data_IF_795749624724
#
_entry.id   IF_795749624724
#
_cell.length_a   1.000
_cell.length_b   1.000
_cell.length_c   1.000
_cell.angle_alpha   90.00
_cell.angle_beta   90.00
_cell.angle_gamma   90.00
#
_symmetry.space_group_name_H-M   'P 1'
#
loop_
_entity.id
_entity.type
_entity.pdbx_description
1 polymer ?
#
# COMPACT_ATOMS: atom_id res chain seq x y z
N UNK A 1 -18.14 19.92 -28.62
CA UNK A 1 -16.82 18.47 -29.34
C UNK A 1 -15.78 19.81 -29.98
N UNK A 2 -14.26 19.65 -29.30
CA UNK A 2 -12.98 20.21 -30.03
C UNK A 2 -12.32 19.65 -30.74
N UNK A 3 -13.00 19.67 -32.03
CA UNK A 3 -12.24 18.44 -33.06
C UNK A 3 -10.37 18.80 -33.09
N UNK A 4 -9.88 19.97 -32.62
CA UNK A 4 -9.07 20.86 -33.14
C UNK A 4 -7.78 19.77 -32.05
N UNK A 5 -8.99 19.56 -30.90
CA UNK A 5 -7.91 18.84 -29.88
C UNK A 5 -7.31 17.60 -29.77
N UNK A 6 -8.36 16.97 -30.70
CA UNK A 6 -8.47 15.16 -31.21
C UNK A 6 -7.47 15.54 -32.57
N UNK A 7 -7.81 16.13 -33.61
CA UNK A 7 -7.10 15.92 -34.50
C UNK A 7 -5.30 16.60 -34.52
N UNK A 8 -4.89 16.85 -32.92
CA UNK A 8 -4.08 17.53 -33.11
C UNK A 8 -3.24 16.42 -32.50
N UNK A 9 -3.82 15.91 -31.58
CA UNK A 9 -3.62 14.64 -30.64
C UNK A 9 -3.31 13.04 -32.14
N UNK A 10 -3.97 13.17 -32.62
CA UNK A 10 -3.89 12.04 -33.70
C UNK A 10 -2.38 12.23 -34.26
N UNK A 11 -2.61 13.89 -34.72
CA UNK A 11 -0.88 13.86 -35.29
C UNK A 11 0.09 13.55 -34.37
N UNK A 12 0.20 13.78 -33.06
CA UNK A 12 1.11 13.87 -32.00
C UNK A 12 1.62 12.23 -31.95
N UNK A 13 0.19 11.53 -32.11
CA UNK A 13 0.87 9.79 -32.01
C UNK A 13 1.07 9.48 -33.26
N UNK A 14 0.97 9.91 -34.48
CA UNK A 14 1.73 9.90 -35.47
C UNK A 14 3.27 10.18 -35.47
N UNK A 15 3.77 11.24 -34.74
CA UNK A 15 4.57 11.93 -35.14
C UNK A 15 5.92 10.69 -33.62
N UNK A 16 5.04 10.26 -32.96
CA UNK A 16 5.76 9.42 -32.18
C UNK A 16 6.08 7.92 -32.89
N UNK A 17 5.64 7.71 -34.02
CA UNK A 17 5.89 6.64 -35.01
C UNK A 17 4.77 5.48 -34.97
N UNK A 18 3.97 6.25 -34.53
CA UNK A 18 2.28 4.94 -35.19
C UNK A 18 1.82 5.63 -36.13
N UNK A 19 1.60 4.30 -36.97
CA UNK A 19 0.57 4.59 -37.91
C UNK A 19 -0.45 4.69 -37.28
N UNK A 20 -1.45 5.74 -38.61
CA UNK A 20 -3.06 5.79 -38.46
C UNK A 20 -3.26 4.35 -38.06
N UNK A 21 -2.96 3.53 -39.07
CA UNK A 21 -3.90 2.03 -39.07
C UNK A 21 -3.41 1.18 -37.81
N UNK A 22 -2.26 1.58 -36.97
CA UNK A 22 -1.56 1.06 -35.92
C UNK A 22 -2.72 1.62 -34.51
N UNK A 23 -2.70 3.36 -34.79
CA UNK A 23 -3.52 3.85 -34.05
C UNK A 23 -5.23 3.81 -34.21
N UNK A 24 -5.54 3.50 -35.08
CA UNK A 24 -6.81 2.51 -34.89
C UNK A 24 -6.94 1.52 -34.86
N UNK A 25 -6.31 0.74 -34.81
CA UNK A 25 -6.30 -1.16 -34.37
C UNK A 25 -6.40 -0.75 -32.86
N UNK A 26 -5.25 -0.52 -32.36
CA UNK A 26 -5.19 -0.02 -30.66
C UNK A 26 -6.38 0.53 -29.75
N UNK A 27 -7.28 1.61 -30.64
CA UNK A 27 -8.41 1.67 -30.74
C UNK A 27 -9.67 1.40 -29.98
N UNK A 28 -9.88 0.52 -31.28
CA UNK A 28 -10.62 -0.78 -31.70
C UNK A 28 -11.34 -0.03 -32.53
N UNK A 29 -11.25 0.79 -33.37
CA UNK A 29 -11.84 2.01 -34.48
C UNK A 29 -11.67 1.11 -35.55
N UNK A 30 -12.13 1.69 -36.51
CA UNK A 30 -11.77 1.57 -37.97
C UNK A 30 -10.89 2.42 -38.45
N UNK A 31 -10.01 2.21 -39.64
CA UNK A 31 -9.15 3.46 -39.65
C UNK A 31 -9.53 4.37 -40.46
N UNK A 32 -10.56 4.35 -41.25
CA UNK A 32 -11.48 5.63 -41.53
C UNK A 32 -11.64 6.57 -40.37
N UNK A 33 -12.69 6.00 -39.52
CA UNK A 33 -12.35 7.15 -38.23
C UNK A 33 -10.81 7.96 -37.48
N UNK A 34 -9.84 7.49 -37.74
CA UNK A 34 -9.15 7.79 -37.14
C UNK A 34 -8.68 9.23 -38.50
N UNK A 35 -8.84 8.80 -39.67
CA UNK A 35 -8.80 9.41 -40.89
C UNK A 35 -9.70 10.75 -40.74
N UNK A 36 -10.78 10.78 -40.56
CA UNK A 36 -11.97 11.67 -39.91
C UNK A 36 -11.87 12.59 -38.91
N UNK A 37 -11.23 12.10 -38.09
CA UNK A 37 -10.16 12.80 -37.04
C UNK A 37 -9.20 13.70 -37.40
N UNK A 38 -8.36 13.20 -38.07
CA UNK A 38 -7.24 13.80 -38.32
C UNK A 38 -7.67 14.98 -39.34
N UNK A 39 -9.19 14.12 -40.18
CA UNK A 39 -9.16 15.68 -41.05
C UNK A 39 -10.00 16.39 -40.68
N UNK A 40 -10.45 16.36 -39.37
CA UNK A 40 -11.59 17.22 -38.98
C UNK A 40 -13.05 16.70 -39.02
N UNK A 41 -13.47 15.45 -40.35
CA UNK A 41 -14.57 15.28 -40.88
C UNK A 41 -15.61 14.30 -39.87
N UNK A 42 -15.70 15.09 -38.69
CA UNK A 42 -16.24 13.80 -38.06
C UNK A 42 -17.31 14.63 -37.08
N UNK A 43 -18.41 14.39 -36.98
CA UNK A 43 -19.34 15.55 -35.92
C UNK A 43 -19.71 14.95 -34.29
N UNK A 44 -19.99 14.06 -34.42
CA UNK A 44 -19.56 12.91 -33.08
C UNK A 44 -18.69 11.91 -32.72
N UNK A 45 -18.47 11.71 -31.56
CA UNK A 45 -17.87 10.62 -31.08
C UNK A 45 -18.43 9.55 -30.34
N UNK A 46 -18.03 8.34 -30.90
CA UNK A 46 -18.96 7.56 -29.98
C UNK A 46 -18.42 7.27 -28.13
N UNK A 47 -19.21 6.64 -27.62
CA UNK A 47 -19.30 5.84 -25.82
C UNK A 47 -17.22 5.63 -26.21
N UNK A 48 -17.53 4.21 -26.68
CA UNK A 48 -16.70 3.04 -26.70
C UNK A 48 -15.64 3.90 -27.55
N UNK A 49 -15.18 4.90 -28.64
CA UNK A 49 -14.13 5.89 -29.17
C UNK A 49 -13.49 6.57 -27.86
N UNK A 50 -14.52 7.13 -27.28
CA UNK A 50 -14.00 8.16 -26.12
C UNK A 50 -13.29 7.41 -24.99
N UNK A 51 -13.95 6.33 -25.13
CA UNK A 51 -12.72 5.29 -23.71
C UNK A 51 -11.93 4.71 -24.12
N UNK A 52 -12.23 4.10 -25.45
CA UNK A 52 -10.40 3.74 -26.01
C UNK A 52 -9.08 4.99 -25.83
N UNK A 53 -10.08 6.51 -26.31
CA UNK A 53 -8.58 7.31 -25.87
C UNK A 53 -8.28 7.61 -24.82
N UNK A 54 -9.37 7.68 -23.86
CA UNK A 54 -9.36 7.71 -22.75
C UNK A 54 -8.17 6.53 -21.90
N UNK A 55 -8.35 5.18 -22.02
CA UNK A 55 -7.49 4.33 -22.34
C UNK A 55 -6.13 4.64 -22.44
N UNK A 56 -6.27 4.97 -23.36
CA UNK A 56 -4.49 5.06 -24.39
C UNK A 56 -4.03 6.17 -23.58
N UNK A 57 -4.97 7.57 -23.33
CA UNK A 57 -4.11 8.58 -22.53
C UNK A 57 -3.69 8.37 -20.92
N UNK A 58 -4.36 6.96 -20.77
CA UNK A 58 -4.35 6.64 -19.18
C UNK A 58 -4.39 7.99 -18.53
N UNK A 59 -5.51 9.10 -19.08
CA UNK A 59 -6.92 9.98 -18.34
C UNK A 59 -8.44 9.11 -17.80
N UNK A 60 -8.86 9.42 -16.94
CA UNK A 60 -9.98 9.25 -16.66
C UNK A 60 -11.51 9.84 -17.99
N UNK A 61 -12.02 9.11 -17.93
CA UNK A 61 -13.45 9.52 -19.32
C UNK A 61 -13.88 10.66 -19.31
N UNK A 62 -13.80 11.16 -17.87
CA UNK A 62 -14.26 12.50 -17.85
C UNK A 62 -13.52 13.44 -18.26
N UNK A 63 -11.90 13.42 -17.60
CA UNK A 63 -10.79 14.20 -18.17
C UNK A 63 -11.27 14.21 -19.47
N UNK A 64 -11.18 12.89 -20.49
CA UNK A 64 -11.20 13.16 -21.56
C UNK A 64 -12.28 13.77 -22.06
N UNK A 65 -13.63 13.56 -21.63
CA UNK A 65 -14.59 13.90 -21.96
C UNK A 65 -14.80 15.92 -22.02
N UNK A 66 -14.05 16.53 -21.09
CA UNK A 66 -13.90 17.64 -20.35
C UNK A 66 -12.87 18.10 -21.90
N UNK A 67 -11.41 17.89 -22.02
CA UNK A 67 -10.83 17.70 -22.76
C UNK A 67 -11.34 18.32 -24.12
N UNK A 68 -12.25 16.92 -24.88
CA UNK A 68 -13.02 16.97 -25.68
C UNK A 68 -14.33 17.95 -25.95
N UNK A 69 -14.17 18.53 -24.85
CA UNK A 69 -15.65 19.57 -24.91
C UNK A 69 -16.89 18.64 -25.08
N UNK A 70 -17.08 17.39 -24.49
CA UNK A 70 -17.85 16.58 -24.96
C UNK A 70 -18.80 16.02 -23.18
N UNK A 71 -19.86 15.72 -23.12
CA UNK A 71 -20.52 14.68 -22.16
C UNK A 71 -19.85 13.92 -21.73
N UNK A 72 -19.74 13.65 -20.79
CA UNK A 72 -19.25 12.66 -19.79
C UNK A 72 -20.82 11.39 -20.13
N UNK A 73 -20.15 10.40 -20.20
CA UNK A 73 -21.37 9.21 -19.89
C UNK A 73 -21.72 8.96 -18.86
N UNK A 74 -22.99 8.95 -18.37
CA UNK A 74 -23.45 8.77 -17.01
C UNK A 74 -23.10 7.23 -16.84
N UNK A 75 -22.54 7.07 -15.45
CA UNK A 75 -22.48 5.84 -15.30
C UNK A 75 -20.87 4.99 -15.27
N UNK A 76 -19.80 5.55 -15.99
CA UNK A 76 -18.60 4.76 -16.34
C UNK A 76 -17.41 5.02 -15.47
N UNK A 77 -17.55 5.55 -14.46
CA UNK A 77 -16.80 5.25 -13.26
C UNK A 77 -16.82 4.27 -12.58
N UNK A 78 -17.43 3.24 -12.59
CA UNK A 78 -17.77 2.33 -11.68
C UNK A 78 -16.63 1.35 -12.29
N UNK A 79 -16.66 0.58 -13.94
CA UNK A 79 -16.00 -0.59 -13.91
C UNK A 79 -14.38 -0.04 -13.72
N UNK A 80 -13.80 0.90 -14.21
CA UNK A 80 -12.35 1.07 -14.18
C UNK A 80 -11.86 1.27 -12.79
N UNK A 81 -13.05 2.07 -11.83
CA UNK A 81 -12.54 2.09 -10.46
C UNK A 81 -12.50 0.80 -9.62
N UNK A 82 -13.21 0.22 -10.40
CA UNK A 82 -13.28 -1.83 -9.94
C UNK A 82 -12.31 -2.27 -10.29
N UNK A 83 -11.71 -2.14 -11.48
CA UNK A 83 -10.36 -3.27 -11.73
C UNK A 83 -9.16 -2.39 -11.34
N UNK A 84 -9.04 -1.21 -10.86
CA UNK A 84 -8.04 -0.30 -10.13
C UNK A 84 -8.18 -1.02 -8.73
N UNK A 85 -9.47 -1.01 -7.96
CA UNK A 85 -9.24 -1.46 -6.91
C UNK A 85 -9.21 -2.97 -6.71
N UNK A 86 -9.41 -3.97 -7.97
CA UNK A 86 -9.32 -5.31 -8.07
C UNK A 86 -7.38 -5.39 -8.13
N UNK A 87 -6.83 -4.78 -9.01
CA UNK A 87 -5.53 -4.27 -9.08
C UNK A 87 -5.23 -4.31 -7.62
N UNK A 88 -5.51 -3.38 -7.11
CA UNK A 88 -5.00 -2.79 -5.67
C UNK A 88 -5.43 -4.12 -4.96
N UNK A 89 -6.66 -4.40 -4.90
CA UNK A 89 -6.74 -5.93 -3.93
C UNK A 89 -5.86 -7.02 -4.22
N UNK A 90 -5.37 -7.29 -5.23
CA UNK A 90 -4.28 -8.76 -5.59
C UNK A 90 -3.30 -7.81 -5.45
N UNK A 91 -2.42 -6.77 -5.35
CA UNK A 91 -1.46 -6.37 -4.77
C UNK A 91 -1.22 -6.57 -3.60
N UNK A 92 -2.45 -6.24 -2.43
CA UNK A 92 -2.77 -6.34 -1.53
C UNK A 92 -2.68 -7.44 -0.83
N UNK A 93 -2.94 -8.55 -1.22
CA UNK A 93 -2.88 -9.77 -1.03
C UNK A 93 -1.52 -10.39 -1.55
N UNK A 94 -1.01 -10.38 -2.66
CA UNK A 94 -0.06 -10.36 -2.88
C UNK A 94 1.24 -9.69 -1.48
N UNK A 95 1.24 -8.45 -1.22
CA UNK A 95 2.12 -8.08 -0.28
C UNK A 95 1.32 -8.79 1.01
N UNK A 96 0.40 -9.01 1.35
CA UNK A 96 -0.04 -9.73 2.46
C UNK A 96 0.54 -11.20 2.35
N UNK A 97 0.31 -11.80 1.35
CA UNK A 97 0.69 -13.14 1.59
C UNK A 97 2.55 -13.34 1.33
N UNK A 98 3.00 -12.22 0.94
CA UNK A 98 4.73 -11.73 1.23
C UNK A 98 4.82 -11.94 2.59
N UNK A 99 3.79 -11.03 3.38
CA UNK A 99 4.78 -10.32 4.68
C UNK A 99 4.15 -11.62 5.45
N UNK A 100 2.99 -12.83 4.83
CA UNK A 100 2.74 -13.51 5.73
C UNK A 100 4.00 -14.77 5.72
N UNK A 101 4.73 -15.00 4.09
CA UNK A 101 5.51 -15.61 3.80
C UNK A 101 6.58 -15.57 4.74
N UNK A 102 6.90 -14.33 4.85
CA UNK A 102 8.18 -13.77 5.34
C UNK A 102 8.09 -14.09 6.94
N UNK A 103 6.65 -13.77 7.44
CA UNK A 103 6.46 -14.03 9.07
C UNK A 103 6.40 -15.45 9.12
N UNK A 104 6.00 -16.84 8.28
CA UNK A 104 6.07 -18.04 7.75
C UNK A 104 7.80 -18.50 8.51
N UNK A 105 8.39 -17.81 7.39
CA UNK A 105 9.51 -17.90 7.13
C UNK A 105 10.90 -17.24 8.40
N UNK A 106 10.35 -16.20 9.05
CA UNK A 106 10.58 -15.92 9.82
C UNK A 106 10.24 -17.00 11.48
N UNK A 107 8.56 -17.79 11.26
CA UNK A 107 8.34 -18.74 12.51
C UNK A 107 9.34 -19.90 11.96
N UNK A 108 9.78 -19.91 11.10
CA UNK A 108 10.50 -21.38 10.73
C UNK A 108 11.69 -21.14 11.46
N UNK A 109 12.33 -19.86 11.71
CA UNK A 109 13.24 -19.65 13.05
C UNK A 109 12.72 -18.66 14.08
N UNK A 110 12.27 -19.84 15.20
CA UNK A 110 11.50 -19.63 16.51
C UNK A 110 12.59 -18.90 17.36
N UNK A 111 12.70 -17.87 17.07
CA UNK A 111 13.64 -16.85 17.79
C UNK A 111 12.44 -15.94 18.58
N UNK A 112 11.38 -16.75 19.49
CA UNK A 112 11.48 -16.10 20.28
C UNK A 112 12.07 -15.39 21.14
N UNK A 113 12.31 -14.40 21.18
CA UNK A 113 13.20 -13.48 21.53
C UNK A 113 13.73 -14.02 23.32
N UNK A 114 14.91 -13.58 23.35
CA UNK A 114 15.82 -14.47 25.17
C UNK A 114 14.75 -13.12 25.65
N UNK A 115 13.87 -12.36 25.70
CA UNK A 115 13.20 -11.32 26.31
C UNK A 115 11.55 -12.34 26.31
N UNK A 116 10.96 -12.52 24.95
CA UNK A 116 9.98 -13.49 24.98
C UNK A 116 9.44 -14.28 25.63
N UNK A 117 10.94 -15.18 25.84
CA UNK A 117 11.48 -16.29 26.51
C UNK A 117 11.29 -15.68 27.62
N UNK A 118 12.08 -14.89 28.65
CA UNK A 118 12.26 -14.33 29.75
C UNK A 118 11.19 -14.03 30.42
N UNK A 119 9.97 -13.38 29.91
CA UNK A 119 8.55 -12.98 30.11
C UNK A 119 8.02 -14.24 30.01
N UNK A 120 7.77 -15.11 29.45
CA UNK A 120 7.25 -16.41 29.66
C UNK A 120 7.45 -17.14 30.44
N UNK A 121 8.98 -16.89 30.98
CA UNK A 121 9.39 -18.27 31.92
C UNK A 121 8.91 -17.77 33.28
N UNK A 122 8.51 -15.74 33.54
CA UNK A 122 7.72 -15.73 34.52
C UNK A 122 6.17 -15.50 34.38
N UNK A 123 5.94 -16.33 34.06
CA UNK A 123 4.11 -16.33 33.60
C UNK A 123 3.48 -15.50 32.71
N UNK A 124 4.31 -14.57 32.01
CA UNK A 124 3.45 -13.54 31.01
C UNK A 124 3.87 -13.58 30.09
N UNK A 125 2.57 -13.79 29.15
CA UNK A 125 2.27 -14.30 27.85
C UNK A 125 2.48 -13.36 27.18
N UNK A 126 3.09 -12.10 26.22
CA UNK A 126 2.81 -11.12 25.60
C UNK A 126 1.62 -11.33 24.46
N UNK A 127 1.52 -12.74 23.93
CA UNK A 127 1.07 -12.56 22.82
C UNK A 127 -0.60 -12.71 23.33
N UNK A 128 -1.16 -12.83 24.49
CA UNK A 128 -2.36 -13.30 25.07
C UNK A 128 -2.71 -11.43 25.26
N UNK A 129 -4.36 -11.62 24.78
CA UNK A 129 -5.26 -10.85 24.68
C UNK A 129 -5.17 -9.67 25.86
N UNK A 130 -5.10 -10.33 27.38
CA UNK A 130 -4.95 -9.68 28.67
C UNK A 130 -4.01 -8.70 28.62
N UNK A 131 -2.80 -9.36 28.69
CA UNK A 131 -1.09 -8.93 28.28
C UNK A 131 -1.05 -7.99 27.64
N UNK A 132 -1.23 -7.87 26.05
CA UNK A 132 -1.33 -6.96 25.23
C UNK A 132 -2.46 -5.44 26.20
N UNK A 133 -3.90 -5.63 26.67
CA UNK A 133 -4.40 -4.78 27.10
C UNK A 133 -4.27 -4.06 28.44
N UNK A 134 -2.82 -4.66 28.74
CA UNK A 134 -2.39 -4.53 30.17
C UNK A 134 -1.12 -3.87 29.62
N UNK A 135 -0.60 -4.38 28.18
CA UNK A 135 0.71 -3.43 27.97
C UNK A 135 -0.02 -1.64 27.56
N UNK A 136 -0.93 -1.91 26.69
CA UNK A 136 -1.38 -1.00 25.82
C UNK A 136 -1.57 0.30 27.12
N UNK A 137 -2.31 -0.07 28.00
CA UNK A 137 -2.45 1.09 29.39
C UNK A 137 -1.37 1.40 30.11
N UNK A 138 -0.30 0.52 29.86
CA UNK A 138 1.03 1.17 30.57
C UNK A 138 1.61 1.93 29.53
N UNK A 139 2.27 1.82 28.29
CA UNK A 139 2.52 2.69 27.43
C UNK A 139 1.34 4.22 27.35
N UNK A 140 0.43 4.00 27.37
CA UNK A 140 -0.45 5.37 27.40
C UNK A 140 -0.06 6.42 28.98
N UNK A 141 0.35 5.38 29.61
CA UNK A 141 0.55 6.12 30.78
C UNK A 141 2.07 6.48 30.97
N UNK A 142 2.63 6.09 30.30
CA UNK A 142 4.15 6.40 30.92
C UNK A 142 4.39 7.20 29.28
N UNK A 143 3.91 7.37 28.27
CA UNK A 143 4.17 8.01 26.76
C UNK A 143 3.05 8.64 26.44
N UNK A 144 2.06 9.29 27.23
CA UNK A 144 0.24 9.24 26.76
C UNK A 144 -0.02 8.49 25.65
N UNK A 145 -0.85 8.88 24.88
CA UNK A 145 -1.92 7.67 24.00
C UNK A 145 -0.99 7.86 22.50
N UNK A 146 -0.15 7.26 22.35
CA UNK A 146 0.44 6.60 21.12
C UNK A 146 0.40 4.89 20.94
N UNK A 147 -0.23 5.17 20.27
CA UNK A 147 -0.74 3.86 19.67
C UNK A 147 0.66 3.36 18.66
N UNK A 148 1.51 3.67 17.56
CA UNK A 148 3.10 3.50 17.62
C UNK A 148 3.61 3.33 18.30
N UNK A 149 3.64 3.85 19.27
CA UNK A 149 5.09 3.75 20.41
C UNK A 149 4.77 1.71 20.81
N UNK A 150 3.21 2.22 21.73
CA UNK A 150 2.79 0.50 21.58
C UNK A 150 3.45 -0.42 20.85
N UNK A 151 2.99 -0.27 19.23
CA UNK A 151 3.12 -1.03 18.53
C UNK A 151 4.46 -1.46 18.34
N UNK A 152 5.67 -0.54 17.68
CA UNK A 152 6.90 -0.42 18.02
C UNK A 152 7.63 -1.68 19.58
N UNK A 153 7.33 -1.06 20.72
CA UNK A 153 7.14 -1.71 21.92
C UNK A 153 7.32 -3.33 22.23
N UNK A 154 6.29 -3.73 21.28
CA UNK A 154 5.54 -4.81 21.15
C UNK A 154 6.02 -5.46 20.11
N UNK A 155 5.98 -5.10 18.80
CA UNK A 155 7.57 -6.02 18.32
C UNK A 155 8.88 -5.98 18.25
N UNK A 156 9.36 -5.07 19.40
CA UNK A 156 10.68 -5.23 19.68
C UNK A 156 10.77 -5.89 20.53
N UNK A 157 9.98 -6.19 21.47
CA UNK A 157 10.04 -7.34 23.06
C UNK A 157 9.72 -8.83 21.97
N UNK A 158 8.82 -8.84 20.95
CA UNK A 158 8.64 -10.11 19.96
C UNK A 158 9.67 -10.33 19.25
N UNK A 159 10.86 -9.82 19.02
CA UNK A 159 11.62 -9.61 18.36
C UNK A 159 11.76 -9.59 16.96
N UNK A 160 10.51 -9.26 16.41
CA UNK A 160 10.41 -8.93 15.36
C UNK A 160 10.88 -7.81 14.63
N UNK A 161 10.95 -6.57 14.96
CA UNK A 161 12.07 -4.98 15.37
C UNK A 161 13.00 -4.92 15.89
N UNK A 162 14.34 -4.50 15.67
CA UNK A 162 15.50 -3.99 16.49
C UNK A 162 14.72 -2.98 17.64
N UNK A 163 15.14 -2.89 18.64
CA UNK A 163 14.48 -1.74 19.38
C UNK A 163 15.68 -0.48 19.44
N UNK A 164 14.68 0.46 19.16
CA UNK A 164 15.91 1.81 19.48
C UNK A 164 15.95 2.23 20.30
N UNK A 165 17.17 3.23 20.68
CA UNK A 165 17.52 3.44 21.79
C UNK A 165 16.95 4.74 22.55
N UNK A 166 16.13 5.17 21.88
CA UNK A 166 15.27 5.90 22.44
C UNK A 166 13.89 5.52 23.06
N UNK A 167 13.65 3.99 22.89
CA UNK A 167 12.34 3.02 23.46
C UNK A 167 12.81 2.69 24.47
N UNK A 168 14.35 2.54 24.85
CA UNK A 168 14.50 1.97 25.82
C UNK A 168 14.09 1.97 27.28
N UNK A 169 14.11 3.08 27.55
CA UNK A 169 13.55 3.66 29.07
C UNK A 169 12.32 3.20 29.10
N UNK A 170 11.52 3.28 28.27
CA UNK A 170 9.77 2.99 28.43
C UNK A 170 9.83 1.24 27.72
N UNK A 171 10.46 0.55 27.82
CA UNK A 171 10.55 -0.46 27.43
C UNK A 171 10.97 -1.31 28.84
N UNK A 172 12.21 -0.68 29.24
CA UNK A 172 12.30 -1.06 30.58
C UNK A 172 11.36 -0.75 31.84
N UNK A 173 10.62 0.22 31.47
CA UNK A 173 9.10 0.45 32.48
C UNK A 173 8.16 -0.40 32.06
N UNK A 174 7.65 -0.93 31.35
CA UNK A 174 7.07 -1.53 30.64
C UNK A 174 7.50 -3.37 31.15
N UNK A 175 8.52 -3.65 31.38
CA UNK A 175 8.84 -4.86 31.55
C UNK A 175 9.05 -4.63 33.26
N UNK A 176 9.28 -3.92 33.82
CA UNK A 176 8.99 -3.99 35.44
C UNK A 176 7.49 -3.68 35.60
N UNK A 177 6.45 -3.34 35.06
CA UNK A 177 4.92 -3.40 35.09
C UNK A 177 4.42 -5.27 35.06
N UNK A 178 5.45 -5.63 33.89
CA UNK A 178 5.22 -6.95 33.58
C UNK A 178 5.87 -8.13 34.16
N UNK A 179 7.08 -8.31 34.81
CA UNK A 179 7.42 -8.63 35.72
C UNK A 179 7.33 -8.94 37.12
N UNK A 180 7.19 -7.75 37.76
CA UNK A 180 7.44 -6.89 38.96
C UNK A 180 8.62 -7.08 39.84
N UNK A 181 9.70 -7.11 38.57
CA UNK A 181 11.25 -7.19 38.90
C UNK A 181 11.63 -5.35 38.36
N UNK A 182 12.46 -4.66 38.89
CA UNK A 182 13.36 -3.82 38.40
C UNK A 182 13.88 -4.02 36.90
N UNK A 183 13.83 -3.40 35.93
CA UNK A 183 14.35 -3.54 34.97
C UNK A 183 15.35 -2.22 34.37
N UNK A 184 16.17 -2.00 33.97
CA UNK A 184 17.44 -0.96 33.30
C UNK A 184 17.30 -0.53 32.03
N UNK A 185 17.32 -0.14 31.45
CA UNK A 185 18.15 0.28 29.83
C UNK A 185 19.28 -0.26 29.53
N UNK A 186 20.04 -0.32 30.41
CA UNK A 186 21.45 -1.37 29.93
C UNK A 186 20.63 -2.96 30.10
N UNK A 187 19.77 -3.38 31.50
CA UNK A 187 19.35 -4.41 31.73
C UNK A 187 18.70 -4.91 30.49
N UNK A 188 17.91 -4.02 29.87
CA UNK A 188 17.05 -4.47 28.32
C UNK A 188 18.02 -4.86 27.11
N UNK A 189 19.08 -3.85 26.89
CA UNK A 189 20.04 -4.39 25.95
C UNK A 189 21.04 -5.55 26.08
N UNK A 190 20.93 -5.86 27.22
CA UNK A 190 21.96 -6.84 27.64
C UNK A 190 21.11 -8.09 27.24
N UNK A 191 20.01 -8.25 27.42
CA UNK A 191 19.08 -9.43 27.28
C UNK A 191 19.00 -9.62 25.86
N UNK A 192 18.28 -8.70 25.25
CA UNK A 192 18.40 -8.37 23.48
C UNK A 192 19.49 -8.85 22.84
N UNK A 193 20.79 -8.34 23.60
CA UNK A 193 22.36 -8.62 22.87
C UNK A 193 22.62 -9.60 23.32
N UNK A 194 22.29 -10.79 24.56
CA UNK A 194 22.48 -11.92 24.41
C UNK A 194 21.93 -12.81 23.22
N UNK A 195 20.75 -12.74 22.97
CA UNK A 195 19.98 -13.35 21.66
C UNK A 195 21.22 -13.77 20.37
N UNK A 196 22.01 -13.09 20.77
CA UNK A 196 22.96 -12.38 19.08
C UNK A 196 23.92 -12.84 18.95
N UNK A 197 24.62 -13.32 20.08
CA UNK A 197 25.63 -14.84 20.25
C UNK A 197 25.77 -16.09 20.91
N UNK A 198 25.03 -16.52 19.74
CA UNK A 198 24.94 -18.50 19.57
C UNK A 198 25.09 -18.67 18.31
#
# INVERSE_FOLDING_TARGET
MDKAALSKWVEEEHAKGTSYRQLALSLGVSPTAVTDWRDRKFNSISEESLQAIALRRRESLTTTAEWLRVEAPVGFDLPQKFNEIEQRLLEMERKVEYSYQRLVEQDAVSTSTVLEKALLANGVNVRDRPTQVKLRTQVEKIAGDSPALFERLLLAICGITPMETADLPAAADLLKVLTDQPWTPSEVVRVLNKGLVS
#
